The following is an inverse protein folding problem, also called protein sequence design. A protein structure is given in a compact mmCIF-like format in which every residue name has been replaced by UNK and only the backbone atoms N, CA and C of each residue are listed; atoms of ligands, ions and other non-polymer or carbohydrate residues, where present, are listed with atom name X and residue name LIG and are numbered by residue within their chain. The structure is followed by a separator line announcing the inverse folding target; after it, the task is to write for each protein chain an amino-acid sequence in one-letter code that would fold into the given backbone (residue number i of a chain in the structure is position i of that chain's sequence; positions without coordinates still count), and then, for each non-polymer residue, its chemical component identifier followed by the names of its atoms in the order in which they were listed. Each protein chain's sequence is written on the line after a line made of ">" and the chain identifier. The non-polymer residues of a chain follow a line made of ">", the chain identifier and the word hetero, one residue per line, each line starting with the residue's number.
data_IF_985852586060
#
_entry.id   IF_985852586060
#
_cell.length_a   1.000
_cell.length_b   1.000
_cell.length_c   1.000
_cell.angle_alpha   90.00
_cell.angle_beta   90.00
_cell.angle_gamma   90.00
#
_symmetry.space_group_name_H-M   'P 1'
#
loop_
_entity.id
_entity.type
_entity.pdbx_description
1 polymer ?
#
# COMPACT_ATOMS: atom_id res chain seq x y z
N UNK A 1 -36.73 -21.08 15.01
CA UNK A 1 -34.88 -20.76 14.82
C UNK A 1 -34.74 -19.82 15.77
N UNK A 2 -33.54 -20.04 16.69
CA UNK A 2 -32.86 -18.79 17.33
C UNK A 2 -32.51 -17.75 16.66
N UNK A 3 -32.79 -16.76 16.61
CA UNK A 3 -31.70 -15.36 15.69
C UNK A 3 -30.81 -15.29 16.67
N UNK A 4 -29.66 -15.70 16.71
CA UNK A 4 -28.37 -15.17 16.85
C UNK A 4 -27.83 -14.02 16.30
N UNK A 5 -27.46 -12.91 17.02
CA UNK A 5 -26.75 -11.74 16.45
C UNK A 5 -25.39 -11.61 16.85
N UNK A 6 -24.58 -11.47 16.12
CA UNK A 6 -23.48 -11.37 16.30
C UNK A 6 -22.37 -9.94 16.23
N UNK A 7 -21.72 -9.53 17.36
CA UNK A 7 -21.57 -8.22 17.30
C UNK A 7 -19.79 -7.98 17.61
N UNK A 8 -19.27 -6.99 16.81
CA UNK A 8 -17.90 -6.73 17.27
C UNK A 8 -17.60 -5.58 18.03
N UNK A 9 -16.83 -5.96 19.13
CA UNK A 9 -17.42 -4.61 20.39
C UNK A 9 -16.03 -4.19 20.73
N UNK A 10 -15.36 -2.71 20.61
CA UNK A 10 -14.58 -2.33 21.49
C UNK A 10 -14.49 -1.99 22.68
N UNK A 11 -13.64 -2.08 24.27
CA UNK A 11 -13.90 -2.13 24.74
C UNK A 11 -12.65 -0.98 25.68
N UNK A 12 -13.00 -0.36 26.39
CA UNK A 12 -11.62 0.43 27.37
C UNK A 12 -10.99 -0.89 28.30
N UNK A 13 -10.22 -0.32 28.99
CA UNK A 13 -9.66 -1.25 30.04
C UNK A 13 -10.37 -1.26 31.24
N UNK A 14 -11.57 -0.77 31.33
CA UNK A 14 -12.10 -0.93 32.82
C UNK A 14 -13.59 -1.79 32.16
N UNK A 15 -13.42 -2.01 31.06
CA UNK A 15 -14.59 -3.05 30.76
C UNK A 15 -15.60 -2.75 29.44
N UNK A 16 -15.37 -1.42 29.87
CA UNK A 16 -17.07 -0.28 29.23
C UNK A 16 -16.86 -0.65 27.51
N UNK A 17 -17.89 -0.42 26.93
CA UNK A 17 -17.88 -0.42 25.37
C UNK A 17 -17.74 0.97 25.24
N UNK A 18 -17.03 1.25 24.36
CA UNK A 18 -16.79 2.33 23.80
C UNK A 18 -17.64 2.38 22.54
N UNK A 19 -17.40 1.62 21.15
CA UNK A 19 -18.29 0.95 20.23
C UNK A 19 -18.93 -0.25 20.13
N UNK A 20 -19.88 -0.60 19.35
CA UNK A 20 -20.63 -2.07 18.71
C UNK A 20 -21.13 -1.71 17.50
N UNK A 21 -20.97 -2.59 16.89
CA UNK A 21 -21.39 -2.68 15.56
C UNK A 21 -21.29 -4.30 15.25
N UNK A 22 -22.57 -4.76 14.41
CA UNK A 22 -23.30 -5.96 13.84
C UNK A 22 -21.86 -6.38 13.17
N UNK A 23 -21.44 -7.68 13.36
CA UNK A 23 -20.46 -8.32 12.45
C UNK A 23 -20.89 -8.29 10.67
N UNK A 24 -22.15 -8.64 10.57
CA UNK A 24 -22.23 -8.50 9.28
C UNK A 24 -22.42 -7.02 8.58
N UNK A 25 -22.84 -6.01 8.84
CA UNK A 25 -22.68 -4.72 9.17
C UNK A 25 -20.87 -3.87 8.72
N UNK A 26 -20.56 -4.41 9.77
CA UNK A 26 -19.26 -4.31 9.76
C UNK A 26 -18.28 -4.90 8.54
N UNK A 27 -18.93 -6.42 7.73
CA UNK A 27 -18.08 -7.11 7.20
C UNK A 27 -18.67 -6.69 5.72
N UNK A 28 -19.99 -5.78 5.92
CA UNK A 28 -19.94 -5.95 4.45
C UNK A 28 -20.80 -4.69 4.10
N UNK A 29 -21.23 -3.40 5.11
CA UNK A 29 -21.67 -2.28 5.29
C UNK A 29 -20.51 -1.10 5.40
N UNK A 30 -21.25 -0.23 5.73
CA UNK A 30 -19.92 1.30 6.14
C UNK A 30 -19.44 0.91 7.83
N UNK A 31 -18.17 0.76 8.03
CA UNK A 31 -17.81 0.66 8.64
C UNK A 31 -17.02 1.24 10.21
N UNK A 32 -17.52 1.09 11.17
CA UNK A 32 -17.05 2.09 12.52
C UNK A 32 -15.85 2.43 12.56
N UNK A 33 -15.25 3.47 12.33
CA UNK A 33 -14.04 4.03 12.11
C UNK A 33 -13.13 3.70 13.54
N UNK A 34 -14.19 3.57 14.67
CA UNK A 34 -13.17 3.40 16.18
C UNK A 34 -13.23 1.42 16.07
N UNK A 35 -14.18 0.76 15.71
CA UNK A 35 -13.82 -0.18 15.41
C UNK A 35 -12.31 -0.47 14.63
N UNK A 36 -12.38 0.14 13.51
CA UNK A 36 -11.17 -0.44 12.49
C UNK A 36 -10.16 0.46 12.99
N UNK A 37 -9.85 1.72 13.64
CA UNK A 37 -8.52 2.49 14.49
C UNK A 37 -8.50 1.36 15.38
N UNK A 38 -8.72 0.59 15.95
CA UNK A 38 -7.93 -0.64 16.97
C UNK A 38 -7.57 -1.78 16.50
N UNK A 39 -8.83 -2.25 15.56
CA UNK A 39 -8.37 -3.36 14.58
C UNK A 39 -6.82 -3.05 13.65
N UNK A 40 -6.56 -2.37 13.05
CA UNK A 40 -6.14 -1.61 11.82
C UNK A 40 -4.83 -0.31 11.98
N UNK A 41 -5.24 -0.30 12.85
CA UNK A 41 -4.78 1.94 13.26
C UNK A 41 -3.21 1.59 13.20
N UNK A 42 -2.52 0.20 14.08
CA UNK A 42 -1.18 0.69 14.64
C UNK A 42 -0.30 0.13 13.15
N UNK A 43 -0.79 -0.62 12.42
CA UNK A 43 -0.48 -1.14 11.12
C UNK A 43 -0.04 -0.05 10.01
N UNK A 44 -1.72 0.70 9.97
CA UNK A 44 -1.52 1.85 9.13
C UNK A 44 -1.00 3.17 9.61
N UNK A 45 -0.45 2.74 11.29
CA UNK A 45 0.65 3.93 11.57
C UNK A 45 1.81 3.80 11.10
N UNK A 46 2.77 2.38 11.46
CA UNK A 46 3.62 1.98 10.81
C UNK A 46 4.25 2.29 9.79
N UNK A 47 2.95 1.84 8.81
CA UNK A 47 3.45 1.91 6.99
C UNK A 47 4.00 3.71 6.88
N UNK A 48 2.67 4.61 7.35
CA UNK A 48 2.98 5.67 7.15
C UNK A 48 3.99 6.45 7.99
N UNK A 49 4.63 5.86 8.53
CA UNK A 49 6.04 6.38 9.71
C UNK A 49 7.08 5.84 8.53
N UNK A 50 7.19 4.15 8.66
CA UNK A 50 8.43 3.69 8.33
C UNK A 50 8.42 3.94 6.98
N UNK A 51 7.97 3.30 6.38
CA UNK A 51 7.35 2.88 4.63
C UNK A 51 7.63 4.29 3.58
N UNK A 52 6.14 5.16 4.58
CA UNK A 52 6.03 6.19 3.53
C UNK A 52 6.96 7.24 3.99
N UNK A 53 7.24 7.56 4.92
CA UNK A 53 7.57 8.88 6.13
C UNK A 53 6.85 10.21 5.71
N UNK A 54 5.31 10.22 6.08
CA UNK A 54 4.17 10.84 5.78
C UNK A 54 3.88 11.30 6.58
N UNK A 55 3.70 10.65 8.09
CA UNK A 55 3.72 11.34 9.04
C UNK A 55 5.09 11.98 10.00
N UNK A 56 4.76 12.73 10.80
CA UNK A 56 6.18 14.08 11.14
C UNK A 56 5.72 14.69 12.18
N UNK A 57 6.61 14.96 13.04
CA UNK A 57 6.13 15.66 14.15
C UNK A 57 6.47 17.39 13.78
N UNK A 58 5.68 18.16 13.85
CA UNK A 58 5.70 19.49 13.21
C UNK A 58 6.63 20.54 14.38
N UNK A 59 6.86 21.57 13.98
CA UNK A 59 7.61 21.99 15.22
C UNK A 59 7.08 22.90 16.25
N UNK A 60 5.78 22.42 17.04
CA UNK A 60 5.31 22.25 18.31
C UNK A 60 5.49 20.79 19.19
N UNK A 61 5.80 19.70 18.19
CA UNK A 61 6.13 18.25 18.84
C UNK A 61 4.79 17.69 18.88
N UNK A 62 3.91 17.99 17.62
CA UNK A 62 2.64 17.25 17.39
C UNK A 62 2.98 16.35 16.41
N UNK A 63 2.26 14.98 16.01
CA UNK A 63 2.06 14.30 14.90
C UNK A 63 1.46 14.70 13.54
N UNK A 64 2.10 15.07 12.81
CA UNK A 64 0.80 15.49 11.34
C UNK A 64 1.19 14.84 10.64
N UNK A 65 0.33 14.30 9.27
CA UNK A 65 0.14 14.17 8.72
C UNK A 65 1.03 15.37 7.38
N UNK A 66 1.63 15.02 6.90
CA UNK A 66 3.13 15.66 5.55
C UNK A 66 2.40 15.39 4.91
N UNK A 67 1.39 15.45 4.57
CA UNK A 67 0.95 15.40 2.90
C UNK A 67 0.41 16.65 2.71
N UNK A 68 0.68 17.28 1.12
CA UNK A 68 0.23 18.10 0.48
C UNK A 68 -1.59 18.51 0.06
N UNK A 69 -2.19 19.19 1.14
CA UNK A 69 -3.68 18.49 1.38
C UNK A 69 -3.50 19.52 -0.14
N UNK A 70 -4.08 18.92 -1.39
CA UNK A 70 -4.97 19.49 -2.37
C UNK A 70 -5.96 20.24 -1.97
N UNK A 71 -6.89 20.97 -2.84
CA UNK A 71 -8.15 21.50 -3.19
C UNK A 71 -8.70 20.51 -3.30
N UNK A 72 -8.43 19.32 -4.01
CA UNK A 72 -9.32 18.01 -3.58
C UNK A 72 -8.77 17.20 -2.84
N UNK A 73 -9.76 16.58 -2.20
CA UNK A 73 -9.44 15.71 -0.73
C UNK A 73 -9.23 14.36 -1.49
N UNK A 74 -10.21 14.13 -2.58
CA UNK A 74 -10.45 12.48 -3.47
C UNK A 74 -8.78 12.39 -3.72
N UNK A 75 -8.15 13.81 -4.72
CA UNK A 75 -6.97 13.76 -5.42
C UNK A 75 -5.80 12.82 -3.97
N UNK A 76 -5.85 13.47 -3.02
CA UNK A 76 -4.26 13.99 -1.72
C UNK A 76 -5.34 12.21 -1.44
N UNK A 77 -6.32 11.73 -1.12
CA UNK A 77 -6.96 10.66 -0.66
C UNK A 77 -5.90 9.18 -1.24
N UNK A 78 -6.42 9.43 -2.76
CA UNK A 78 -6.09 8.35 -3.89
C UNK A 78 -4.47 8.32 -4.01
N UNK A 79 -4.05 9.74 -3.78
CA UNK A 79 -2.16 9.23 -3.99
C UNK A 79 -1.48 9.10 -2.93
N UNK A 80 -2.29 9.14 -1.68
CA UNK A 80 -1.63 8.31 -0.21
C UNK A 80 -1.99 6.76 -0.54
N UNK A 81 -3.33 6.56 -0.89
CA UNK A 81 -3.81 5.00 -1.37
C UNK A 81 -3.03 4.48 -1.81
N UNK A 82 -2.73 5.00 -3.53
CA UNK A 82 -1.20 4.28 -4.15
C UNK A 82 -0.29 3.94 -3.83
N UNK A 83 0.34 4.59 -2.65
CA UNK A 83 1.45 4.50 -1.93
C UNK A 83 1.22 3.49 -1.08
N UNK A 84 0.29 3.77 -0.30
CA UNK A 84 0.04 2.38 0.46
C UNK A 84 -0.28 1.18 -0.14
N UNK A 85 -0.88 1.17 -1.01
CA UNK A 85 -1.18 -0.43 -1.79
C UNK A 85 0.74 -0.77 -2.37
N UNK A 86 1.49 0.42 -2.53
CA UNK A 86 2.87 -0.19 -2.95
C UNK A 86 3.43 -1.04 -1.65
N UNK A 87 3.02 0.17 -0.53
CA UNK A 87 3.94 -0.84 0.74
C UNK A 87 3.40 -1.76 0.80
N UNK A 88 2.13 -2.18 0.71
CA UNK A 88 1.65 -3.45 1.46
C UNK A 88 2.45 -4.56 0.48
N UNK A 89 1.98 -4.73 -0.57
CA UNK A 89 2.38 -5.16 -1.59
C UNK A 89 4.28 -5.72 -0.89
N UNK A 90 4.93 -4.80 -1.22
CA UNK A 90 6.29 -4.64 -0.99
C UNK A 90 6.60 -5.85 0.31
N UNK A 91 5.71 -5.08 1.61
CA UNK A 91 5.76 -5.76 2.97
C UNK A 91 5.42 -7.26 2.92
N UNK A 92 3.96 -7.28 2.39
CA UNK A 92 3.61 -8.75 2.20
C UNK A 92 4.54 -9.89 1.31
N UNK A 93 5.06 -9.40 0.54
CA UNK A 93 6.23 -9.90 -0.33
C UNK A 93 7.14 -10.53 0.28
N UNK A 94 7.89 -9.61 1.43
CA UNK A 94 9.05 -9.85 1.77
C UNK A 94 8.79 -10.66 3.30
N UNK A 95 7.78 -10.95 3.29
CA UNK A 95 7.52 -11.48 4.88
C UNK A 95 6.70 -13.11 4.03
N UNK A 96 6.02 -13.00 3.13
CA UNK A 96 5.20 -14.25 2.54
C UNK A 96 5.94 -14.68 1.03
N UNK A 97 6.51 -15.87 1.37
CA UNK A 97 7.59 -16.27 -0.08
C UNK A 97 6.34 -16.96 -0.68
N UNK A 98 5.10 -17.16 -0.79
CA UNK A 98 3.93 -17.51 -1.42
C UNK A 98 3.34 -16.54 -2.41
N UNK A 99 3.37 -15.46 -1.44
CA UNK A 99 2.84 -13.65 -1.98
C UNK A 99 4.15 -13.26 -2.88
N UNK A 100 5.18 -13.25 -2.75
CA UNK A 100 6.42 -12.93 -3.19
C UNK A 100 6.47 -13.41 -4.71
N UNK A 101 6.08 -14.97 -4.63
CA UNK A 101 6.55 -16.20 -5.88
C UNK A 101 5.30 -15.48 -6.96
N UNK A 102 3.97 -15.24 -6.32
CA UNK A 102 3.25 -14.82 -7.14
C UNK A 102 3.25 -13.54 -7.70
N UNK A 103 3.49 -12.58 -7.05
CA UNK A 103 3.83 -10.88 -7.66
C UNK A 103 5.29 -10.93 -8.48
N UNK A 104 5.96 -11.82 -8.03
CA UNK A 104 7.26 -11.65 -8.75
C UNK A 104 6.75 -12.53 -10.12
N UNK A 105 6.36 -13.49 -10.09
CA UNK A 105 5.98 -14.32 -11.40
C UNK A 105 5.10 -13.38 -12.47
N UNK A 106 3.81 -12.84 -11.77
CA UNK A 106 3.37 -11.45 -12.59
C UNK A 106 4.26 -10.59 -13.12
N UNK A 107 5.01 -10.11 -12.11
CA UNK A 107 6.10 -8.68 -12.81
C UNK A 107 6.97 -9.01 -13.60
N UNK A 108 7.10 -10.40 -13.85
CA UNK A 108 8.28 -11.78 -14.85
C UNK A 108 7.56 -11.67 -16.37
N UNK A 109 6.16 -11.60 -16.31
CA UNK A 109 5.11 -12.43 -17.07
C UNK A 109 5.65 -13.70 -17.82
N UNK A 110 6.26 -14.34 -16.02
CA UNK A 110 6.29 -15.97 -16.37
C UNK A 110 6.46 -16.82 -14.74
N UNK A 111 5.54 -17.58 -15.00
CA UNK A 111 5.39 -18.45 -13.76
C UNK A 111 7.11 -18.81 -13.34
N UNK A 112 7.37 -18.12 -12.23
CA UNK A 112 8.34 -18.56 -11.24
C UNK A 112 8.81 -19.71 -10.38
N UNK A 113 9.17 -20.81 -10.47
CA UNK A 113 9.69 -21.70 -9.39
C UNK A 113 10.09 -21.04 -7.88
N UNK A 114 9.46 -21.25 -6.54
CA UNK A 114 9.60 -20.80 -5.70
C UNK A 114 11.51 -20.70 -5.14
N UNK A 115 12.41 -21.78 -5.50
CA UNK A 115 13.96 -21.93 -5.56
C UNK A 115 14.41 -20.44 -6.47
N UNK A 116 13.37 -20.06 -7.50
CA UNK A 116 14.27 -18.41 -8.20
C UNK A 116 13.59 -17.63 -7.57
N UNK A 117 11.70 -17.53 -6.98
CA UNK A 117 11.51 -16.11 -6.39
C UNK A 117 12.43 -16.07 -5.08
N UNK A 118 12.63 -17.08 -4.10
CA UNK A 118 13.33 -16.68 -3.07
C UNK A 118 14.44 -16.35 -3.15
N UNK A 119 15.02 -15.97 -4.49
CA UNK A 119 16.38 -15.17 -4.43
C UNK A 119 16.55 -13.56 -4.81
N UNK A 120 14.79 -13.38 -4.66
CA UNK A 120 14.47 -11.67 -4.92
C UNK A 120 13.97 -11.46 -4.24
N UNK A 121 14.07 -10.10 -3.67
CA UNK A 121 13.10 -9.54 -2.95
C UNK A 121 11.95 -8.24 -3.27
N UNK A 122 11.25 -7.58 -3.03
CA UNK A 122 10.35 -6.72 -3.41
C UNK A 122 10.87 -5.25 -2.90
N UNK A 123 10.78 -4.11 -3.64
CA UNK A 123 11.18 -2.48 -3.40
C UNK A 123 10.64 -2.04 -4.08
N UNK A 124 10.07 -1.27 -2.99
CA UNK A 124 9.12 -0.17 -3.60
C UNK A 124 9.68 1.13 -4.18
N UNK A 125 10.41 1.41 -5.56
CA UNK A 125 10.80 2.55 -5.92
C UNK A 125 10.99 3.81 -5.70
N UNK A 126 9.26 4.18 -4.56
CA UNK A 126 8.85 5.27 -4.44
C UNK A 126 9.11 5.61 -2.38
N UNK A 127 9.93 4.24 -2.32
CA UNK A 127 9.25 4.17 -0.73
C UNK A 127 11.11 4.84 -0.07
N UNK A 128 10.62 5.07 1.09
CA UNK A 128 11.66 5.25 1.69
C UNK A 128 12.98 4.43 2.28
N UNK A 129 12.30 3.31 2.75
CA UNK A 129 13.03 2.20 2.48
C UNK A 129 14.29 1.92 1.61
N UNK A 130 13.54 1.94 0.33
CA UNK A 130 14.51 2.00 -1.14
C UNK A 130 15.18 3.07 -1.19
N UNK A 131 14.90 4.51 -0.50
CA UNK A 131 15.78 5.72 -1.21
C UNK A 131 17.23 5.65 0.40
N UNK A 132 16.71 4.75 1.59
CA UNK A 132 17.80 5.18 2.19
C UNK A 132 18.91 3.78 1.90
N UNK A 133 18.32 2.92 1.88
CA UNK A 133 19.39 1.14 1.31
C UNK A 133 19.47 1.27 -0.03
N UNK A 134 19.26 1.42 -0.95
CA UNK A 134 18.93 1.49 -2.49
C UNK A 134 18.96 2.74 -3.36
N UNK A 135 19.67 3.70 -2.70
CA UNK A 135 19.75 5.04 -3.66
C UNK A 135 19.28 5.72 -4.70
N UNK A 136 20.41 4.16 -5.66
CA UNK A 136 20.31 3.82 -6.71
C UNK A 136 18.94 3.43 -7.48
N UNK A 137 18.48 2.91 -7.24
CA UNK A 137 16.96 1.83 -7.46
C UNK A 137 15.56 2.91 -7.68
N UNK A 138 15.88 3.75 -5.87
CA UNK A 138 15.01 4.59 -5.73
C UNK A 138 14.85 5.79 -6.73
N UNK A 139 13.88 5.80 -8.03
CA UNK A 139 13.48 6.86 -8.72
C UNK A 139 11.89 6.99 -8.38
N UNK A 140 11.34 7.97 -7.59
CA UNK A 140 9.95 8.38 -7.57
C UNK A 140 9.79 9.16 -8.70
N UNK A 141 10.24 9.64 -9.78
CA UNK A 141 10.11 10.12 -11.08
C UNK A 141 9.52 8.84 -11.91
N UNK A 142 10.57 7.67 -11.95
CA UNK A 142 9.78 6.65 -13.02
C UNK A 142 8.36 6.65 -12.39
N UNK A 143 7.31 6.57 -13.71
CA UNK A 143 5.75 6.24 -13.42
C UNK A 143 5.96 5.07 -14.11
N UNK A 144 6.65 4.62 -14.49
CA UNK A 144 6.46 3.23 -15.00
C UNK A 144 6.72 1.55 -14.38
N UNK A 145 6.70 2.06 -13.13
CA UNK A 145 7.16 0.80 -12.00
C UNK A 145 7.37 1.47 -10.66
N UNK A 146 6.28 0.90 -9.49
CA UNK A 146 6.15 1.47 -8.47
C UNK A 146 7.21 0.24 -7.95
N UNK A 147 6.86 -1.01 -7.86
CA UNK A 147 7.78 -2.04 -7.75
C UNK A 147 8.77 -3.01 -8.65
N UNK A 148 9.94 -3.31 -7.92
CA UNK A 148 10.68 -3.87 -8.60
C UNK A 148 11.29 -5.51 -7.54
N UNK A 149 11.88 -6.08 -8.43
CA UNK A 149 12.54 -6.89 -7.02
C UNK A 149 14.34 -7.31 -8.16
N UNK A 150 14.84 -6.98 -6.63
CA UNK A 150 16.31 -7.00 -6.28
C UNK A 150 16.80 -8.49 -5.90
N UNK A 151 17.79 -9.02 -6.36
CA UNK A 151 18.89 -9.99 -5.55
C UNK A 151 20.47 -9.78 -4.89
N UNK A 152 20.71 -10.65 -3.93
CA UNK A 152 22.07 -10.44 -3.36
C UNK A 152 22.94 -9.75 -4.09
N UNK A 153 23.33 -9.26 -5.07
CA UNK A 153 24.08 -8.46 -5.85
C UNK A 153 23.40 -7.32 -6.36
N UNK A 154 22.58 -7.12 -6.11
CA UNK A 154 21.74 -5.65 -6.08
C UNK A 154 21.05 -5.76 -7.59
N UNK A 155 21.38 -6.71 -8.29
CA UNK A 155 20.45 -6.91 -9.52
C UNK A 155 19.43 -6.97 -10.07
N UNK A 156 18.61 -6.17 -10.74
CA UNK A 156 16.96 -6.43 -11.37
C UNK A 156 16.61 -7.32 -11.26
N UNK A 157 15.68 -8.01 -11.40
CA UNK A 157 15.20 -9.33 -12.13
C UNK A 157 14.33 -8.60 -13.25
N UNK A 158 14.57 -9.04 -14.60
CA UNK A 158 13.85 -9.55 -15.99
C UNK A 158 12.96 -9.73 -16.31
N UNK A 159 11.99 -9.85 -17.06
CA UNK A 159 10.97 -10.02 -17.77
C UNK A 159 11.41 -10.88 -18.59
N UNK A 160 10.49 -11.97 -18.57
CA UNK A 160 10.85 -13.01 -19.80
C UNK A 160 10.06 -12.51 -21.15
N UNK A 161 10.98 -11.91 -21.87
CA UNK A 161 10.10 -10.86 -23.49
C UNK A 161 10.71 -12.20 -23.87
N UNK A 162 9.96 -12.82 -24.85
CA UNK A 162 9.65 -13.82 -26.16
C UNK A 162 10.88 -13.78 -26.43
N UNK A 163 11.65 -14.36 -27.66
CA UNK A 163 12.77 -15.28 -28.26
C UNK A 163 13.62 -14.51 -29.07
N UNK A 164 13.39 -13.14 -28.94
CA UNK A 164 13.65 -12.44 -29.94
C UNK A 164 14.76 -10.62 -29.53
N UNK A 165 14.54 -10.76 -28.45
CA UNK A 165 15.46 -9.86 -27.83
C UNK A 165 17.20 -9.94 -27.22
N UNK A 166 17.96 -9.58 -28.35
CA UNK A 166 19.60 -9.75 -27.87
C UNK A 166 19.38 -9.21 -26.19
N UNK A 167 20.93 -9.68 -25.33
CA UNK A 167 21.18 -9.82 -24.19
C UNK A 167 21.24 -8.20 -23.24
N UNK A 168 21.13 -7.56 -24.50
CA UNK A 168 21.71 -5.95 -24.22
C UNK A 168 20.30 -5.35 -24.04
N UNK A 169 18.95 -5.65 -23.69
CA UNK A 169 17.53 -5.15 -24.49
C UNK A 169 16.74 -5.53 -23.57
N UNK A 170 17.02 -6.50 -22.57
CA UNK A 170 16.39 -7.24 -21.37
C UNK A 170 15.20 -5.89 -20.57
N UNK A 171 13.98 -6.43 -20.49
CA UNK A 171 13.28 -5.44 -19.94
C UNK A 171 13.32 -5.23 -18.25
N UNK A 172 13.43 -4.48 -17.33
CA UNK A 172 13.21 -4.55 -15.76
C UNK A 172 11.94 -5.30 -15.17
N UNK A 173 11.65 -6.34 -14.65
CA UNK A 173 10.75 -6.92 -14.60
C UNK A 173 10.14 -6.20 -13.27
N UNK A 174 8.98 -5.55 -13.12
CA UNK A 174 8.42 -4.93 -12.05
C UNK A 174 6.22 -4.93 -12.30
N UNK A 175 5.92 -4.06 -11.06
CA UNK A 175 4.70 -3.98 -11.17
C UNK A 175 4.06 -2.09 -11.53
N UNK A 176 3.48 -2.15 -11.95
CA UNK A 176 3.08 -0.39 -11.59
C UNK A 176 1.77 -0.45 -10.56
N UNK A 177 1.28 -0.06 -9.55
CA UNK A 177 0.33 -0.24 -8.93
C UNK A 177 -1.24 0.81 -9.13
N UNK A 178 -2.02 0.82 -9.47
CA UNK A 178 -2.82 1.65 -9.19
C UNK A 178 -4.18 1.82 -7.78
N UNK A 179 -4.82 2.28 -7.20
CA UNK A 179 -5.69 2.45 -6.60
C UNK A 179 -6.77 3.44 -6.96
N UNK A 180 -7.97 3.48 -7.07
CA UNK A 180 -9.15 4.30 -7.32
C UNK A 180 -10.60 3.47 -6.74
N UNK A 181 -11.60 4.87 -7.12
CA UNK A 181 -13.02 4.68 -7.11
C UNK A 181 -13.39 4.56 -8.38
N UNK A 182 -12.71 5.24 -9.55
CA UNK A 182 -13.05 5.23 -10.94
C UNK A 182 -12.11 4.29 -12.10
N UNK A 183 -12.06 3.79 -11.92
CA UNK A 183 -11.35 2.84 -12.71
C UNK A 183 -11.14 2.84 -14.21
N UNK A 184 -12.91 3.37 -14.42
CA UNK A 184 -12.81 3.64 -15.83
C UNK A 184 -12.53 5.07 -16.36
N UNK A 185 -12.22 5.96 -15.46
CA UNK A 185 -11.99 7.62 -16.00
C UNK A 185 -10.58 7.61 -15.71
N UNK A 186 -9.78 6.55 -15.02
CA UNK A 186 -8.36 7.15 -14.07
C UNK A 186 -7.37 5.57 -14.61
N UNK A 187 -7.89 4.54 -14.94
CA UNK A 187 -6.86 3.36 -14.97
C UNK A 187 -7.09 2.85 -16.44
N UNK A 188 -8.64 2.79 -16.97
CA UNK A 188 -8.88 2.16 -18.41
C UNK A 188 -8.02 3.01 -19.45
N UNK A 189 -8.16 4.63 -19.48
CA UNK A 189 -7.37 5.22 -20.32
C UNK A 189 -6.15 4.90 -20.81
N UNK A 190 -4.94 4.28 -18.90
CA UNK A 190 -4.07 4.19 -19.01
C UNK A 190 -3.55 3.06 -20.05
N UNK A 191 -4.42 1.92 -19.26
CA UNK A 191 -4.43 0.76 -20.33
C UNK A 191 -5.05 0.54 -21.87
N UNK A 192 -5.84 1.61 -22.27
CA UNK A 192 -5.67 1.91 -24.07
C UNK A 192 -5.15 2.66 -24.46
N UNK A 193 -4.07 3.02 -23.71
CA UNK A 193 -2.57 4.26 -24.45
C UNK A 193 -1.71 2.99 -24.32
N UNK A 194 -1.90 1.94 -23.57
CA UNK A 194 -0.35 0.52 -23.69
C UNK A 194 0.78 1.67 -22.58
N UNK A 195 0.24 2.63 -21.66
CA UNK A 195 1.00 3.11 -20.62
C UNK A 195 1.87 2.78 -19.79
N UNK A 196 1.40 1.91 -19.60
CA UNK A 196 2.92 0.87 -18.82
C UNK A 196 3.13 0.01 -19.46
N UNK A 197 4.46 -0.13 -19.63
CA UNK A 197 5.30 -1.50 -20.30
C UNK A 197 5.54 -2.66 -19.10
N UNK A 198 5.12 -2.74 -17.71
CA UNK A 198 4.74 -3.55 -16.97
C UNK A 198 3.64 -3.80 -16.46
N UNK A 199 3.24 -5.23 -16.05
CA UNK A 199 1.57 -5.62 -15.28
C UNK A 199 0.89 -4.35 -14.72
N UNK A 200 -0.31 -4.04 -14.20
CA UNK A 200 -1.12 -3.33 -13.48
C UNK A 200 -1.91 -3.83 -12.60
N UNK A 201 -1.36 -3.91 -10.88
CA UNK A 201 -2.18 -4.18 -9.88
C UNK A 201 -2.63 -2.85 -9.63
N UNK A 202 -4.27 -3.46 -9.84
CA UNK A 202 -5.38 -2.39 -9.41
C UNK A 202 -6.54 -2.77 -8.51
N UNK A 203 -6.51 -1.64 -7.28
CA UNK A 203 -7.17 -1.77 -5.96
C UNK A 203 -8.13 -0.81 -6.47
N UNK A 204 -9.22 -1.75 -7.26
CA UNK A 204 -10.59 -0.79 -6.89
C UNK A 204 -11.71 -0.81 -5.34
N UNK A 205 -11.30 0.28 -5.07
CA UNK A 205 -12.59 0.41 -4.01
C UNK A 205 -13.81 0.49 -4.31
N UNK A 206 -14.03 0.54 -5.32
CA UNK A 206 -15.54 0.92 -5.83
C UNK A 206 -15.88 -0.42 -6.23
N UNK A 207 -15.18 -1.79 -6.47
CA UNK A 207 -15.50 -2.96 -6.89
C UNK A 207 -15.77 -2.86 -8.10
N UNK A 208 -14.90 -2.09 -9.39
CA UNK A 208 -15.21 -1.68 -10.64
C UNK A 208 -14.40 -2.71 -11.40
N UNK A 209 -13.50 -3.52 -10.61
CA UNK A 209 -12.11 -3.93 -11.73
C UNK A 209 -13.01 -4.70 -13.13
N UNK A 210 -14.04 -5.66 -13.11
CA UNK A 210 -15.18 -6.51 -13.89
C UNK A 210 -15.29 -5.26 -14.59
N UNK A 211 -15.70 -4.20 -14.45
CA UNK A 211 -16.61 -3.09 -15.35
C UNK A 211 -15.66 -2.77 -16.35
N UNK A 212 -13.95 -2.67 -16.33
CA UNK A 212 -12.84 -2.35 -16.53
C UNK A 212 -13.01 -3.70 -17.47
N UNK A 213 -13.10 -4.81 -17.10
CA UNK A 213 -12.39 -6.05 -17.82
C UNK A 213 -13.71 -6.40 -19.01
N UNK A 214 -14.69 -5.49 -18.37
CA UNK A 214 -15.99 -6.12 -19.99
C UNK A 214 -15.77 -4.55 -20.82
N UNK A 215 -15.18 -3.64 -20.45
CA UNK A 215 -15.02 -2.72 -22.03
C UNK A 215 -14.15 -2.55 -22.10
N UNK A 216 -12.69 -3.19 -21.35
CA UNK A 216 -11.24 -3.60 -22.56
C UNK A 216 -11.89 -5.30 -23.63
N UNK A 217 -12.80 -6.04 -23.04
CA UNK A 217 -13.27 -7.27 -24.10
C UNK A 217 -14.16 -6.54 -25.29
N UNK A 218 -14.83 -5.81 -24.76
CA UNK A 218 -15.92 -5.02 -26.20
C UNK A 218 -15.50 -3.91 -26.89
N UNK A 219 -13.99 -3.21 -26.47
CA UNK A 219 -13.56 -2.44 -27.02
C UNK A 219 -12.22 -2.81 -27.58
N UNK A 220 -11.62 -3.97 -27.54
CA UNK A 220 -10.35 -3.75 -27.47
C UNK A 220 -10.32 -5.58 -27.63
N UNK A 221 -9.42 -6.08 -28.91
CA UNK A 221 -8.86 -7.47 -29.04
C UNK A 221 -7.78 -7.46 -28.44
N UNK A 222 -7.36 -7.32 -27.01
CA UNK A 222 -6.17 -7.54 -26.52
C UNK A 222 -6.23 -8.39 -25.51
N UNK A 223 -5.16 -9.37 -25.41
CA UNK A 223 -5.08 -10.38 -24.19
C UNK A 223 -4.18 -10.34 -22.69
N UNK A 224 -5.78 -9.99 -22.16
CA UNK A 224 -5.79 -8.90 -20.83
C UNK A 224 -5.76 -9.80 -19.09
N UNK A 225 -5.17 -10.98 -19.05
CA UNK A 225 -5.08 -12.00 -18.05
C UNK A 225 -3.74 -11.13 -17.35
N UNK A 226 -2.61 -10.68 -18.37
CA UNK A 226 -1.38 -10.16 -17.47
C UNK A 226 -1.26 -8.90 -17.92
N UNK A 227 -1.86 -7.74 -17.97
CA UNK A 227 -1.90 -6.53 -17.97
C UNK A 227 -2.50 -5.73 -16.58
N UNK A 228 -4.11 -6.58 -16.73
CA UNK A 228 -4.40 -5.61 -15.14
C UNK A 228 -5.11 -6.97 -13.97
N UNK A 229 -4.37 -6.85 -12.78
CA UNK A 229 -4.80 -7.95 -12.22
C UNK A 229 -5.18 -7.48 -10.93
N UNK A 230 -6.77 -8.02 -10.74
CA UNK A 230 -6.51 -7.61 -9.12
C UNK A 230 -6.13 -8.17 -8.08
N UNK A 231 -5.66 -7.41 -6.91
CA UNK A 231 -5.22 -8.25 -5.83
C UNK A 231 -5.57 -9.12 -5.25
N UNK A 232 -6.47 -9.19 -4.48
CA UNK A 232 -7.74 -10.70 -4.61
C UNK A 232 -6.86 -12.09 -4.68
N UNK A 233 -6.62 -12.09 -6.00
CA UNK A 233 -6.28 -12.68 -6.79
C UNK A 233 -4.91 -13.69 -6.15
N UNK A 234 -3.92 -12.83 -5.72
CA UNK A 234 -3.24 -12.75 -5.15
C UNK A 234 -2.79 -12.87 -3.70
N UNK A 235 -3.17 -12.01 -3.25
CA UNK A 235 -3.10 -11.78 -2.10
C UNK A 235 -4.38 -11.11 -0.98
N UNK A 236 -5.23 -11.94 -0.97
CA UNK A 236 -6.87 -11.52 -0.51
C UNK A 236 -6.96 -10.87 0.93
N UNK A 237 -5.60 -11.18 2.18
CA UNK A 237 -5.10 -10.37 3.05
C UNK A 237 -5.00 -9.39 2.90
N UNK A 238 -4.12 -8.96 2.00
CA UNK A 238 -3.47 -7.49 1.85
C UNK A 238 -4.60 -6.71 1.40
N UNK A 239 -5.19 -7.43 0.15
CA UNK A 239 -6.23 -6.62 -0.45
C UNK A 239 -7.34 -5.98 0.65
N UNK A 240 -7.93 -6.81 1.42
CA UNK A 240 -8.98 -6.93 2.62
C UNK A 240 -8.45 -5.68 3.57
N UNK A 241 -7.04 -5.37 4.08
CA UNK A 241 -6.18 -4.69 4.51
C UNK A 241 -5.97 -3.29 3.93
N UNK A 242 -5.88 -3.54 2.84
CA UNK A 242 -6.17 -1.93 2.01
C UNK A 242 -7.54 -1.42 2.00
N UNK A 243 -8.51 -2.13 2.12
CA UNK A 243 -10.18 -1.69 1.98
C UNK A 243 -10.70 -0.79 3.58
N UNK A 244 -9.32 -1.64 4.36
CA UNK A 244 -9.76 -0.86 5.96
C UNK A 244 -9.11 0.37 5.68
N UNK A 245 -7.75 0.44 5.21
CA UNK A 245 -6.89 1.86 5.29
C UNK A 245 -7.59 2.58 4.80
N UNK A 246 -8.79 2.34 3.36
CA UNK A 246 -9.24 3.11 2.96
C UNK A 246 -10.47 4.49 3.45
N UNK A 247 -11.31 3.97 4.24
CA UNK A 247 -11.94 4.80 5.53
C UNK A 247 -10.76 5.57 6.44
N UNK A 248 -10.13 5.19 7.32
CA UNK A 248 -8.77 6.06 8.07
C UNK A 248 -8.09 7.08 7.19
N UNK A 249 -7.93 6.72 6.08
CA UNK A 249 -7.52 7.64 5.04
C UNK A 249 -8.13 8.69 4.95
N UNK A 250 -8.88 8.03 4.20
CA UNK A 250 -10.57 9.22 4.30
C UNK A 250 -10.48 10.48 5.69
N UNK A 251 -10.84 9.76 6.72
CA UNK A 251 -10.59 10.34 7.68
C UNK A 251 -10.09 10.91 8.37
N UNK A 252 -8.35 10.68 8.12
CA UNK A 252 -7.54 11.54 8.18
C UNK A 252 -7.03 13.13 7.36
N UNK A 253 -7.60 12.57 6.24
CA UNK A 253 -6.98 13.69 5.60
C UNK A 253 -8.88 15.04 5.44
N UNK A 254 -9.94 14.26 6.02
CA UNK A 254 -11.08 15.23 6.47
C UNK A 254 -10.11 15.70 7.38
N UNK A 255 -9.93 15.35 8.18
CA UNK A 255 -9.58 15.74 9.66
C UNK A 255 -10.38 15.15 10.76
N UNK A 256 -11.65 14.25 10.27
CA UNK A 256 -12.47 13.16 11.49
C UNK A 256 -11.41 12.65 12.50
N UNK A 257 -9.88 11.76 12.14
CA UNK A 257 -8.79 11.26 12.58
C UNK A 257 -7.67 11.94 12.41
N UNK A 258 -7.24 12.24 13.61
CA UNK A 258 -5.82 12.58 14.06
C UNK A 258 -5.13 11.61 13.95
N UNK A 259 -3.65 11.41 13.33
CA UNK A 259 -2.60 10.76 13.20
C UNK A 259 -2.14 9.85 14.67
N UNK A 260 -2.18 10.48 15.71
CA UNK A 260 -2.08 10.06 16.62
C UNK A 260 -3.21 9.08 17.37
N UNK A 261 -4.28 9.28 17.02
CA UNK A 261 -5.34 8.73 17.28
C UNK A 261 -5.30 6.93 16.60
N UNK A 262 -4.36 7.28 15.41
CA UNK A 262 -4.15 5.71 14.93
C UNK A 262 -3.48 4.53 16.03
N UNK A 263 -2.90 5.57 16.96
CA UNK A 263 -2.17 4.14 18.07
C UNK A 263 -3.57 4.07 19.16
N UNK A 264 -3.98 3.16 19.35
CA UNK A 264 -4.54 3.11 20.54
C UNK A 264 -3.88 2.89 21.61
N UNK A 265 -4.62 3.64 23.29
CA UNK A 265 -4.07 4.28 23.96
C UNK A 265 -3.23 5.45 24.10
N UNK A 266 -2.48 5.92 23.04
CA UNK A 266 -1.96 7.71 22.88
C UNK A 266 -3.12 8.56 23.35
N UNK A 267 -4.43 8.57 24.05
CA UNK A 267 -4.95 9.70 24.20
C UNK A 267 -4.89 9.15 25.98
N UNK A 268 -4.25 8.36 26.85
CA UNK A 268 -3.98 7.93 28.41
C UNK A 268 -2.94 8.66 28.49
N UNK A 269 -3.00 10.45 29.33
CA UNK A 269 -1.71 11.16 29.42
C UNK A 269 -0.35 10.45 30.07
N UNK A 270 0.11 9.35 29.83
CA UNK A 270 1.25 9.02 30.88
C UNK A 270 2.04 7.73 30.33
N UNK A 271 2.00 7.48 28.98
CA UNK A 271 2.79 6.98 27.83
C UNK A 271 4.44 7.98 27.69
N UNK A 272 4.84 8.56 28.43
CA UNK A 272 6.24 8.74 28.46
C UNK A 272 7.62 7.85 27.45
N UNK A 273 7.27 6.96 27.55
CA UNK A 273 7.70 5.98 27.23
C UNK A 273 7.73 5.59 25.35
N UNK A 274 6.09 5.63 25.28
CA UNK A 274 5.95 5.90 23.68
C UNK A 274 6.37 7.02 22.98
N UNK A 275 6.13 7.98 24.04
CA UNK A 275 6.52 9.37 23.37
C UNK A 275 8.16 9.35 22.72
N UNK A 276 9.25 8.62 24.16
CA UNK A 276 10.20 8.98 24.27
C UNK A 276 10.91 7.62 23.45
N UNK A 277 10.21 6.49 23.00
CA UNK A 277 10.59 5.36 22.09
C UNK A 277 10.18 6.00 20.69
N UNK A 278 9.05 6.38 20.59
CA UNK A 278 8.89 7.47 19.49
C UNK A 278 9.51 8.50 18.60
N UNK A 279 10.05 9.44 19.45
CA UNK A 279 11.21 10.48 19.57
C UNK A 279 12.56 9.71 19.12
N UNK A 280 12.92 8.31 20.05
CA UNK A 280 14.17 7.55 19.41
C UNK A 280 14.01 7.65 18.22
N UNK A 281 12.92 6.63 17.67
CA UNK A 281 13.08 6.45 16.18
C UNK A 281 12.45 7.44 15.11
N UNK A 282 12.18 8.71 15.42
CA UNK A 282 12.58 9.62 14.67
C UNK A 282 13.41 10.11 14.43
N UNK A 283 14.47 10.58 15.88
CA UNK A 283 15.63 11.07 16.00
C UNK A 283 16.58 10.46 15.52
N UNK A 284 16.31 8.76 15.80
CA UNK A 284 17.70 8.21 14.59
C UNK A 284 17.51 8.07 13.73
N UNK A 285 16.70 8.36 13.06
CA UNK A 285 16.04 8.59 11.60
C UNK A 285 16.82 10.35 11.04
N UNK A 286 17.01 11.09 12.12
CA UNK A 286 17.16 12.43 11.91
C UNK A 286 18.90 12.21 12.02
N UNK A 287 19.44 11.52 12.80
CA UNK A 287 20.64 11.42 13.54
C UNK A 287 21.67 10.74 12.01
N UNK A 288 20.68 10.23 11.27
CA UNK A 288 22.02 9.72 9.73
C UNK A 288 22.67 10.98 9.29
N UNK A 289 23.25 12.01 9.71
CA UNK A 289 24.11 12.51 9.10
C UNK A 289 23.76 13.43 7.96
N UNK A 290 23.00 14.36 7.84
CA UNK A 290 23.16 15.22 6.95
C UNK A 290 23.75 16.43 7.60
N UNK A 291 25.35 16.75 8.02
CA UNK A 291 25.99 17.85 8.23
C UNK A 291 25.62 18.99 7.01
N UNK A 292 25.46 19.65 6.92
CA UNK A 292 25.90 20.64 6.51
C UNK A 292 26.47 22.12 7.16
N UNK A 293 27.60 21.88 6.91
CA UNK A 293 28.65 23.10 8.06
C UNK A 293 27.95 24.38 6.75
N UNK A 294 27.54 25.36 7.46
CA UNK A 294 27.23 26.72 6.69
C UNK A 294 28.35 27.56 5.87
#
# INVERSE_FOLDING_TARGET
>A
MNEYSVNIEVKDGDGKIICSQPYNEFMYGTKNIEIQKVLYGRELYDLLVDSLNVIRYNENGKLILGVILQSDINRTAMQLLGRIAEAIIVRNCNHDAGVNRKYFSIARKKQAKMKTADKFWALGTGLNYTKINYPKIYNPSDTQRDIVWVNDYNELAVMKDGDNYSATSARIAGLQVKASKDGIKYVLPAILADRYDVPIIYFDIENDYHKILNKIYKDTHIDIEYDIIHPSEVDPVGYDEFLHYVDLVYAMIDGRLSPEELVAGAGKNDDELMKNALMSTTLSNINKTNRIII
#
